data_IF_633666450784
#
_entry.id   IF_633666450784
#
_cell.length_a   1.000
_cell.length_b   1.000
_cell.length_c   1.000
_cell.angle_alpha   90.00
_cell.angle_beta   90.00
_cell.angle_gamma   90.00
#
_symmetry.space_group_name_H-M   'P 1'
#
loop_
_entity.id
_entity.type
_entity.pdbx_description
1 polymer ?
#
# COMPACT_ATOMS: atom_id res chain seq x y z
N UNK A 1 12.60 12.26 10.82
CA UNK A 1 13.02 13.23 12.08
C UNK A 1 12.13 12.83 13.82
N UNK A 2 11.23 11.28 13.68
CA UNK A 2 10.83 10.86 14.96
C UNK A 2 11.71 10.17 15.79
N UNK A 3 12.31 9.08 14.79
CA UNK A 3 14.03 8.46 15.13
C UNK A 3 14.76 9.38 16.00
N UNK A 4 15.39 10.10 15.62
CA UNK A 4 16.41 11.05 16.20
C UNK A 4 15.40 11.37 17.51
N UNK A 5 14.48 12.01 17.61
CA UNK A 5 13.57 12.82 18.59
C UNK A 5 13.46 11.46 19.66
N UNK A 6 12.61 10.06 19.19
CA UNK A 6 12.73 9.07 19.89
C UNK A 6 14.56 8.99 20.77
N UNK A 7 14.99 8.59 20.21
CA UNK A 7 16.40 8.29 20.92
C UNK A 7 16.95 9.45 21.63
N UNK A 8 17.06 10.98 21.42
CA UNK A 8 16.89 11.06 22.32
C UNK A 8 16.36 11.47 23.72
N UNK A 9 15.17 11.05 23.66
CA UNK A 9 14.27 10.26 24.89
C UNK A 9 14.60 9.31 25.85
N UNK A 10 15.31 8.15 24.77
CA UNK A 10 15.67 6.57 24.91
C UNK A 10 16.75 6.85 25.87
N UNK A 11 17.15 7.51 25.73
CA UNK A 11 19.37 7.52 25.43
C UNK A 11 19.81 8.87 25.86
N UNK A 12 18.88 9.34 26.89
CA UNK A 12 20.01 10.70 27.68
C UNK A 12 21.55 10.72 28.10
N UNK A 13 22.10 11.25 27.93
CA UNK A 13 23.60 11.33 28.23
C UNK A 13 23.97 11.43 29.50
N UNK A 14 24.44 10.46 30.27
CA UNK A 14 25.18 10.53 31.47
C UNK A 14 26.58 10.13 31.85
N UNK A 15 27.09 10.83 33.10
CA UNK A 15 28.54 10.91 33.11
C UNK A 15 29.51 11.56 31.64
N UNK A 16 29.95 10.33 31.69
CA UNK A 16 31.42 10.64 30.22
C UNK A 16 30.64 10.95 29.10
N UNK A 17 29.41 10.42 28.91
CA UNK A 17 28.39 10.35 27.78
C UNK A 17 28.28 12.23 27.32
N UNK A 18 28.32 12.86 28.31
CA UNK A 18 27.62 14.11 28.50
C UNK A 18 29.00 15.00 27.80
N UNK A 19 28.78 15.38 26.58
CA UNK A 19 29.91 16.20 25.40
C UNK A 19 29.91 17.26 25.64
N UNK A 20 28.74 17.65 25.91
CA UNK A 20 28.59 19.19 26.35
C UNK A 20 27.31 19.73 27.41
N UNK A 21 27.81 20.22 28.77
CA UNK A 21 27.30 20.10 29.82
C UNK A 21 25.86 21.26 29.64
N UNK A 22 25.68 22.32 28.67
CA UNK A 22 24.14 22.69 28.19
C UNK A 22 23.60 22.21 27.33
N UNK A 23 23.85 20.59 26.79
CA UNK A 23 22.99 20.08 25.84
C UNK A 23 22.97 18.75 26.50
N UNK A 24 22.06 18.43 27.27
CA UNK A 24 21.56 16.89 27.67
C UNK A 24 21.19 15.64 26.43
N UNK A 25 22.21 15.94 25.02
CA UNK A 25 21.91 15.04 23.98
C UNK A 25 23.04 14.27 23.43
N UNK A 26 23.01 12.88 23.15
CA UNK A 26 24.19 12.64 22.25
C UNK A 26 23.57 12.37 20.82
N UNK A 27 24.79 12.29 19.95
CA UNK A 27 24.17 11.26 19.01
C UNK A 27 24.24 9.84 18.37
N UNK A 28 22.76 10.01 17.75
CA UNK A 28 22.78 8.32 17.58
C UNK A 28 22.70 8.41 16.22
N UNK A 29 23.26 6.90 15.66
CA UNK A 29 23.40 6.98 14.40
C UNK A 29 22.19 6.44 13.92
N UNK A 30 21.00 6.97 13.37
CA UNK A 30 19.89 6.51 12.46
C UNK A 30 20.32 6.26 11.11
N UNK A 31 20.43 4.40 10.51
CA UNK A 31 20.50 4.25 9.26
C UNK A 31 18.93 4.57 8.24
N UNK A 32 19.58 4.80 6.92
CA UNK A 32 18.18 4.90 6.27
C UNK A 32 18.50 4.79 4.77
N UNK A 33 17.45 4.31 4.10
CA UNK A 33 17.93 4.22 2.33
C UNK A 33 17.20 4.86 1.35
N UNK A 34 16.98 5.31 0.79
CA UNK A 34 15.95 6.00 0.13
C UNK A 34 15.21 5.49 -0.69
N UNK A 35 13.56 6.19 -0.26
CA UNK A 35 12.73 5.28 -0.51
C UNK A 35 12.51 4.80 -1.71
N UNK A 36 12.97 5.05 -3.19
CA UNK A 36 12.73 4.53 -4.27
C UNK A 36 13.48 3.04 -3.90
N UNK A 37 14.45 2.85 -2.69
CA UNK A 37 15.41 1.92 -2.86
C UNK A 37 14.95 0.83 -1.30
N UNK A 38 14.22 1.62 -0.64
CA UNK A 38 13.54 0.99 0.19
C UNK A 38 12.67 -0.37 0.52
N UNK A 39 13.18 -1.56 0.05
CA UNK A 39 11.81 -2.32 -0.60
C UNK A 39 11.55 -3.19 0.90
N UNK A 40 12.17 -2.92 1.98
CA UNK A 40 11.60 -3.08 3.34
C UNK A 40 10.48 -2.02 4.12
N UNK A 41 10.65 -1.15 4.29
CA UNK A 41 10.02 -0.01 5.06
C UNK A 41 9.23 1.23 4.00
N UNK A 42 9.95 0.89 2.63
CA UNK A 42 9.14 2.33 2.26
C UNK A 42 7.96 1.75 0.92
N UNK A 43 7.22 3.01 0.96
CA UNK A 43 6.28 3.28 0.15
C UNK A 43 6.42 3.30 -1.41
N UNK A 44 7.72 3.58 -1.53
CA UNK A 44 7.83 4.32 -3.10
C UNK A 44 8.97 3.11 -3.82
N UNK A 45 8.76 1.89 -3.24
CA UNK A 45 9.46 0.72 -4.17
C UNK A 45 8.81 0.52 -5.43
N UNK A 46 9.58 0.24 -6.46
CA UNK A 46 8.87 -0.58 -7.79
C UNK A 46 8.66 -1.58 -8.11
N UNK A 47 7.24 -1.75 -7.46
CA UNK A 47 6.91 -3.48 -8.04
C UNK A 47 5.58 -3.52 -8.48
N UNK A 48 5.88 -3.69 -9.90
CA UNK A 48 4.50 -3.73 -11.00
C UNK A 48 3.33 -4.45 -10.68
N UNK A 49 3.82 -5.75 -10.48
CA UNK A 49 2.54 -6.43 -9.92
C UNK A 49 1.97 -6.37 -8.66
N UNK A 50 2.68 -5.36 -7.78
CA UNK A 50 2.00 -5.13 -6.64
C UNK A 50 1.09 -3.91 -7.09
N UNK A 51 1.45 -3.20 -7.84
CA UNK A 51 0.79 -1.94 -8.27
C UNK A 51 -0.60 -2.23 -9.02
N UNK A 52 -0.37 -3.50 -9.80
CA UNK A 52 -1.73 -4.09 -10.62
C UNK A 52 -2.54 -4.96 -9.42
N UNK A 53 -2.24 -5.97 -8.47
CA UNK A 53 -2.90 -6.30 -7.61
C UNK A 53 -3.89 -5.71 -6.75
N UNK A 54 -3.13 -4.27 -6.18
CA UNK A 54 -3.65 -3.51 -5.33
C UNK A 54 -4.99 -2.89 -6.14
N UNK A 55 -4.80 -2.19 -7.54
CA UNK A 55 -5.70 -1.36 -8.73
C UNK A 55 -7.00 -2.65 -8.66
N UNK A 56 -6.21 -3.81 -8.76
CA UNK A 56 -7.53 -4.96 -9.28
C UNK A 56 -8.15 -4.95 -7.76
N UNK A 57 -7.62 -5.02 -6.31
CA UNK A 57 -8.06 -5.54 -4.97
C UNK A 57 -9.64 -4.25 -4.73
N UNK A 58 -9.14 -2.76 -5.14
CA UNK A 58 -9.53 -1.84 -5.05
C UNK A 58 -10.58 -1.68 -5.94
N UNK A 59 -10.75 -1.91 -7.09
CA UNK A 59 -12.19 -1.85 -8.33
C UNK A 59 -12.84 -3.11 -8.71
N UNK A 60 -12.03 -4.32 -8.40
CA UNK A 60 -13.22 -5.17 -8.90
C UNK A 60 -13.13 -6.44 -7.62
N UNK A 61 -12.11 -6.38 -6.29
CA UNK A 61 -13.08 -7.01 -5.31
C UNK A 61 -14.54 -6.85 -5.17
N UNK A 62 -15.01 -7.76 -4.57
CA UNK A 62 -16.81 -7.59 -4.37
C UNK A 62 -17.07 -6.85 -3.00
N UNK A 63 -16.01 -7.12 -2.05
CA UNK A 63 -16.10 -5.94 -0.71
C UNK A 63 -16.05 -4.53 -0.97
N UNK A 64 -14.61 -4.48 -2.06
CA UNK A 64 -14.07 -3.16 -1.92
C UNK A 64 -15.29 -2.17 -3.68
N UNK A 65 -15.68 -3.32 -4.50
CA UNK A 65 -16.49 -2.98 -4.97
C UNK A 65 -18.17 -2.20 -4.99
N UNK A 66 -18.04 -3.27 -3.85
CA UNK A 66 -19.88 -3.06 -2.96
C UNK A 66 -19.46 -1.76 -2.51
N UNK A 67 -18.62 -1.61 -1.41
CA UNK A 67 -18.09 -0.56 -0.63
C UNK A 67 -18.50 0.98 -1.93
N UNK A 68 -17.53 0.61 -2.68
CA UNK A 68 -17.30 2.03 -3.63
C UNK A 68 -18.89 2.78 -4.24
N UNK A 69 -20.06 1.65 -4.80
CA UNK A 69 -21.01 1.77 -4.99
C UNK A 69 -21.88 2.84 -3.68
N UNK A 70 -21.58 2.39 -2.52
CA UNK A 70 -21.94 2.33 -1.82
C UNK A 70 -21.78 3.89 -1.16
N UNK A 71 -21.05 4.25 -1.22
CA UNK A 71 -20.43 5.42 -0.84
C UNK A 71 -19.94 6.65 -2.57
N UNK A 72 -20.79 5.68 -3.89
CA UNK A 72 -20.60 6.84 -4.87
C UNK A 72 -21.08 7.99 -5.25
N UNK A 73 -22.14 8.36 -4.40
CA UNK A 73 -22.62 9.70 -3.30
C UNK A 73 -21.94 10.73 -3.24
N UNK A 74 -21.08 10.10 -1.63
CA UNK A 74 -20.17 10.66 -0.89
C UNK A 74 -19.29 11.10 -2.08
N UNK A 75 -18.46 10.22 -2.58
CA UNK A 75 -17.46 10.37 -3.63
C UNK A 75 -17.49 11.73 -4.25
N UNK A 76 -19.23 11.43 -5.24
CA UNK A 76 -19.49 12.75 -5.71
C UNK A 76 -19.70 13.81 -5.05
N UNK A 77 -20.14 14.16 -4.14
CA UNK A 77 -20.05 14.95 -3.22
C UNK A 77 -18.50 15.96 -2.82
N UNK A 78 -17.44 14.91 -2.25
CA UNK A 78 -16.66 15.11 -1.78
C UNK A 78 -15.66 15.98 -3.38
N UNK A 79 -15.61 15.10 -4.46
CA UNK A 79 -15.36 15.27 -5.51
C UNK A 79 -15.62 16.78 -6.05
N UNK A 80 -16.72 17.43 -6.14
CA UNK A 80 -17.30 18.63 -6.42
C UNK A 80 -17.09 19.58 -5.41
N UNK A 81 -16.60 19.42 -4.33
CA UNK A 81 -15.86 20.19 -3.35
C UNK A 81 -14.75 20.22 -2.96
N UNK A 82 -13.64 19.50 -3.12
CA UNK A 82 -12.60 19.59 -3.10
C UNK A 82 -12.07 20.30 -4.40
N UNK A 83 -13.00 19.77 -5.54
CA UNK A 83 -11.75 19.92 -6.66
C UNK A 83 -11.17 18.94 -7.15
N UNK A 84 -10.96 17.57 -6.30
CA UNK A 84 -9.89 16.86 -7.21
C UNK A 84 -11.01 15.70 -7.29
N UNK A 85 -10.62 14.32 -8.38
CA UNK A 85 -11.36 13.59 -8.54
C UNK A 85 -11.22 12.13 -7.46
N UNK A 86 -12.21 12.06 -6.97
CA UNK A 86 -12.90 10.90 -5.63
C UNK A 86 -13.85 9.89 -6.33
N UNK A 87 -13.11 8.82 -6.63
CA UNK A 87 -13.99 7.33 -7.57
C UNK A 87 -13.59 6.33 -6.93
N UNK A 88 -13.14 6.54 -5.33
CA UNK A 88 -12.92 5.14 -5.29
C UNK A 88 -12.01 5.40 -3.49
N UNK A 89 -12.01 3.95 -2.50
CA UNK A 89 -11.79 4.65 -1.07
C UNK A 89 -10.23 4.85 -1.25
N UNK A 90 -8.86 4.66 -1.86
CA UNK A 90 -7.49 5.18 -2.00
C UNK A 90 -8.03 6.78 -1.70
N UNK A 91 -8.71 7.42 -2.37
CA UNK A 91 -8.67 9.04 -2.59
C UNK A 91 -9.11 9.98 -1.96
N UNK A 92 -10.40 9.16 -1.08
CA UNK A 92 -11.12 9.84 0.08
C UNK A 92 -10.34 9.72 1.41
N UNK A 93 -9.41 9.04 1.83
CA UNK A 93 -8.44 9.05 2.31
C UNK A 93 -7.49 10.46 2.24
N UNK A 94 -7.08 10.84 1.24
CA UNK A 94 -6.24 11.82 1.28
C UNK A 94 -7.31 13.26 1.89
N UNK A 95 -8.41 12.87 1.60
CA UNK A 95 -9.23 14.61 1.94
C UNK A 95 -9.89 14.16 3.76
N UNK A 96 -9.56 12.79 3.92
CA UNK A 96 -10.01 12.68 5.64
C UNK A 96 -8.54 13.44 6.06
N UNK A 97 -7.25 12.63 6.22
CA UNK A 97 -5.70 12.89 6.52
C UNK A 97 -5.80 14.90 6.55
N UNK A 98 -6.02 15.75 5.23
CA UNK A 98 -6.07 16.65 5.29
C UNK A 98 -6.86 17.39 6.28
N UNK A 99 -7.68 16.99 6.15
CA UNK A 99 -9.24 17.10 7.45
C UNK A 99 -8.54 17.19 8.55
N UNK A 100 -8.45 15.96 8.96
CA UNK A 100 -8.02 15.54 10.60
C UNK A 100 -6.42 16.42 10.81
N UNK A 101 -5.63 16.75 9.63
CA UNK A 101 -4.82 17.55 10.43
C UNK A 101 -4.85 19.34 10.28
N UNK A 102 -5.76 19.64 9.25
CA UNK A 102 -6.40 21.07 9.77
C UNK A 102 -7.42 21.04 11.53
N UNK A 103 -7.52 20.46 11.55
CA UNK A 103 -8.62 20.37 12.96
C UNK A 103 -7.65 20.20 13.76
N UNK A 104 -6.64 19.10 13.77
CA UNK A 104 -5.47 18.63 15.16
C UNK A 104 -4.82 19.95 15.14
N UNK A 105 -4.87 21.06 13.89
CA UNK A 105 -3.90 22.26 14.27
C UNK A 105 -4.93 23.75 14.19
N UNK A 106 -6.02 23.43 14.57
CA UNK A 106 -6.75 24.04 14.95
C UNK A 106 -7.37 25.21 13.67
N UNK A 107 -7.68 24.70 12.62
CA UNK A 107 -7.63 25.39 11.42
C UNK A 107 -9.69 25.38 10.92
N UNK A 108 -9.51 26.48 10.89
CA UNK A 108 -11.00 26.17 10.31
C UNK A 108 -11.78 25.72 9.22
N UNK A 109 -12.06 24.13 9.52
CA UNK A 109 -12.53 23.63 8.23
C UNK A 109 -13.73 24.29 7.25
N UNK A 110 -13.46 24.20 5.79
CA UNK A 110 -14.92 24.45 5.09
C UNK A 110 -16.39 23.82 5.46
N UNK A 111 -17.05 24.90 5.41
CA UNK A 111 -18.37 24.59 5.81
C UNK A 111 -19.13 23.56 4.98
N UNK A 112 -18.64 22.63 3.71
CA UNK A 112 -19.26 21.59 3.20
C UNK A 112 -18.75 20.29 3.83
N UNK A 113 -17.69 20.46 4.68
CA UNK A 113 -17.08 19.34 5.66
C UNK A 113 -17.68 18.57 6.44
N UNK A 114 -18.61 19.53 7.04
CA UNK A 114 -19.79 19.04 8.18
C UNK A 114 -20.56 18.00 7.84
N UNK A 115 -20.65 17.42 6.78
CA UNK A 115 -21.73 16.35 6.12
C UNK A 115 -20.71 15.28 5.87
N UNK A 116 -19.18 15.05 6.02
CA UNK A 116 -18.61 13.75 5.72
C UNK A 116 -17.36 13.68 6.56
N UNK A 117 -17.03 14.94 7.66
CA UNK A 117 -15.93 14.92 9.02
C UNK A 117 -16.65 15.13 10.14
N UNK A 118 -16.15 13.86 10.64
CA UNK A 118 -15.12 12.79 11.10
C UNK A 118 -15.91 11.81 10.12
N UNK A 119 -17.40 11.23 10.59
CA UNK A 119 -17.27 10.12 9.59
C UNK A 119 -18.46 10.78 8.65
N UNK A 120 -18.63 9.98 7.56
CA UNK A 120 -18.30 8.56 7.20
C UNK A 120 -16.64 8.56 6.66
N UNK A 121 -15.80 9.17 7.09
CA UNK A 121 -14.66 9.50 5.98
C UNK A 121 -13.20 8.93 6.90
N UNK A 122 -13.82 8.84 8.36
CA UNK A 122 -12.68 8.51 9.17
C UNK A 122 -12.78 6.94 8.93
N UNK A 123 -14.14 6.51 9.10
CA UNK A 123 -14.07 4.87 8.64
C UNK A 123 -13.45 4.16 7.20
N UNK A 124 -13.87 5.11 6.08
CA UNK A 124 -13.49 4.41 4.86
C UNK A 124 -11.89 4.62 4.76
N UNK A 125 -11.13 5.69 5.91
CA UNK A 125 -9.85 5.99 5.66
C UNK A 125 -9.42 4.88 6.61
N UNK A 126 -9.98 4.32 7.33
CA UNK A 126 -9.50 2.95 8.05
C UNK A 126 -10.01 1.79 7.52
N UNK A 127 -10.15 1.24 6.76
CA UNK A 127 -10.58 0.45 5.82
C UNK A 127 -10.11 0.17 4.86
N UNK A 128 -9.27 1.56 4.19
CA UNK A 128 -8.46 1.72 2.94
C UNK A 128 -6.56 1.26 3.94
N UNK A 129 -6.38 1.07 5.00
CA UNK A 129 -5.27 0.24 5.31
C UNK A 129 -5.25 -1.01 4.75
N UNK A 130 -6.21 -1.54 4.81
CA UNK A 130 -5.72 -2.89 4.49
C UNK A 130 -6.38 -3.22 3.49
N UNK A 131 -6.37 -2.52 2.19
CA UNK A 131 -6.08 -2.75 1.39
C UNK A 131 -4.88 -3.03 0.39
N UNK A 132 -3.68 -2.44 0.87
CA UNK A 132 -1.99 -3.28 0.95
C UNK A 132 -1.94 -4.41 1.00
N UNK A 133 -2.96 -4.98 1.98
CA UNK A 133 -2.45 -6.02 2.32
C UNK A 133 -3.74 -7.66 2.74
N UNK A 134 -4.56 -7.10 1.50
CA UNK A 134 -6.13 -7.44 1.94
C UNK A 134 -5.72 -9.20 1.34
N UNK A 135 -4.96 -9.48 0.22
CA UNK A 135 -4.61 -10.83 -0.45
C UNK A 135 -3.61 -11.12 0.23
N UNK A 136 -3.49 -12.64 -0.17
CA UNK A 136 -1.84 -13.23 0.39
C UNK A 136 -0.86 -12.30 -0.83
N UNK A 137 -1.39 -12.49 -1.63
CA UNK A 137 -0.09 -11.67 -3.13
C UNK A 137 0.07 -10.27 -2.23
N UNK A 138 -0.69 -9.81 -1.92
CA UNK A 138 -0.58 -8.47 -1.60
C UNK A 138 0.28 -8.29 -0.15
N UNK A 139 -0.29 -9.09 0.91
CA UNK A 139 0.74 -9.79 1.67
C UNK A 139 1.87 -9.80 1.91
N UNK A 140 2.14 -10.99 1.00
CA UNK A 140 3.72 -11.09 0.34
C UNK A 140 4.43 -9.94 -0.10
N UNK A 141 4.02 -8.91 -1.32
CA UNK A 141 4.56 -8.43 -2.14
C UNK A 141 5.02 -7.10 -0.59
N UNK A 142 3.77 -6.58 -0.22
CA UNK A 142 4.41 -5.51 0.82
C UNK A 142 4.75 -5.83 1.87
N UNK A 143 4.42 -7.14 2.99
CA UNK A 143 5.48 -7.43 4.05
C UNK A 143 5.98 -8.58 4.05
N UNK A 144 6.42 -9.09 3.20
CA UNK A 144 6.74 -10.64 3.42
C UNK A 144 8.40 -9.93 3.46
N UNK A 145 8.59 -9.12 2.80
CA UNK A 145 10.40 -8.66 3.30
C UNK A 145 10.68 -8.47 3.94
N UNK A 146 9.90 -7.65 5.11
CA UNK A 146 9.88 -6.96 6.58
C UNK A 146 9.76 -8.17 7.97
N UNK A 147 8.89 -8.67 7.64
CA UNK A 147 8.46 -10.29 8.31
C UNK A 147 9.62 -11.21 8.30
N UNK A 148 10.29 -11.70 7.13
CA UNK A 148 11.76 -12.04 6.96
C UNK A 148 12.78 -11.46 7.73
N UNK A 149 12.63 -10.18 7.42
CA UNK A 149 13.80 -9.01 8.36
C UNK A 149 13.96 -8.99 9.95
N UNK A 150 12.23 -9.19 10.45
CA UNK A 150 11.90 -9.35 11.73
C UNK A 150 12.85 -10.61 12.37
N UNK A 151 12.36 -11.92 11.60
CA UNK A 151 12.35 -13.07 11.74
C UNK A 151 13.84 -13.69 11.88
N UNK A 152 14.83 -12.76 11.24
CA UNK A 152 16.41 -12.71 10.46
C UNK A 152 17.20 -12.06 12.01
N UNK A 153 16.08 -11.09 12.64
CA UNK A 153 16.51 -10.22 13.61
C UNK A 153 16.41 -11.24 15.21
N UNK A 154 15.86 -12.01 15.16
CA UNK A 154 15.66 -12.91 16.31
C UNK A 154 16.32 -13.78 16.39
N UNK A 155 16.49 -14.40 14.95
CA UNK A 155 17.48 -15.49 15.15
C UNK A 155 18.89 -15.26 15.59
N UNK A 156 19.45 -13.82 14.92
CA UNK A 156 20.82 -13.45 15.60
C UNK A 156 20.91 -12.96 16.49
N UNK A 157 20.01 -12.38 17.31
CA UNK A 157 19.88 -12.49 18.75
C UNK A 157 20.14 -13.78 19.39
N UNK A 158 19.55 -14.67 19.10
CA UNK A 158 20.03 -15.84 19.54
C UNK A 158 21.24 -16.37 19.81
N UNK A 159 22.43 -15.98 18.66
CA UNK A 159 23.71 -16.21 18.64
C UNK A 159 24.32 -14.81 19.01
N UNK A 160 23.66 -14.02 19.60
CA UNK A 160 24.39 -13.06 20.84
C UNK A 160 25.10 -12.49 19.77
N UNK A 161 25.11 -12.59 18.53
CA UNK A 161 25.57 -11.39 17.20
C UNK A 161 25.06 -10.44 16.71
N UNK A 162 23.60 -10.05 17.69
CA UNK A 162 22.75 -8.71 16.94
C UNK A 162 22.61 -7.91 18.14
N UNK A 163 22.65 -6.40 18.24
CA UNK A 163 21.69 -5.85 19.46
C UNK A 163 20.81 -6.04 20.00
N UNK A 164 21.23 -6.11 21.23
CA UNK A 164 19.70 -6.23 21.89
C UNK A 164 18.15 -5.30 21.88
N UNK A 165 18.43 -4.09 20.53
CA UNK A 165 17.55 -3.35 20.46
C UNK A 165 17.50 -3.03 19.08
N UNK A 166 16.14 -2.94 18.34
CA UNK A 166 16.20 -2.62 17.17
C UNK A 166 15.52 -1.81 16.69
N UNK A 167 15.20 -0.63 16.15
CA UNK A 167 14.02 0.21 15.92
C UNK A 167 13.84 0.72 14.30
N UNK A 168 12.66 0.59 14.54
CA UNK A 168 12.10 0.72 13.11
C UNK A 168 11.47 1.96 12.73
N UNK A 169 11.54 3.28 12.38
CA UNK A 169 10.87 4.14 12.07
C UNK A 169 10.43 4.39 11.09
N UNK A 170 9.44 4.04 10.65
CA UNK A 170 8.09 3.96 9.28
C UNK A 170 7.17 4.82 9.24
N UNK A 171 5.96 4.35 9.02
CA UNK A 171 4.96 5.24 8.57
C UNK A 171 3.68 4.30 9.01
N UNK A 172 2.42 4.84 8.84
CA UNK A 172 0.98 3.95 9.70
C UNK A 172 0.49 2.93 8.50
N UNK A 173 1.17 2.90 7.35
CA UNK A 173 1.06 2.03 6.83
C UNK A 173 2.18 0.75 6.50
N UNK A 174 3.08 0.88 7.04
CA UNK A 174 3.84 -0.24 7.58
C UNK A 174 3.39 -0.43 8.83
N UNK A 175 2.77 -0.22 9.85
CA UNK A 175 2.10 -0.95 11.09
C UNK A 175 1.19 -1.24 10.66
N UNK A 176 0.17 -0.55 9.72
CA UNK A 176 -1.32 -1.35 9.33
C UNK A 176 -0.28 -2.65 8.68
N UNK A 177 0.04 -2.65 7.53
CA UNK A 177 0.74 -3.52 6.55
C UNK A 177 1.27 -4.74 7.44
N UNK A 178 2.38 -4.78 8.40
CA UNK A 178 2.88 -5.79 9.34
C UNK A 178 1.42 -6.06 10.05
N UNK A 179 0.71 -5.37 10.53
CA UNK A 179 -0.35 -6.09 12.11
C UNK A 179 -1.42 -7.12 11.08
N UNK A 180 -1.79 -6.49 9.64
CA UNK A 180 -2.75 -6.98 8.83
C UNK A 180 -2.37 -8.19 7.98
N UNK A 181 -0.93 -7.95 7.60
CA UNK A 181 -0.24 -9.53 7.18
C UNK A 181 -0.23 -10.49 8.39
N UNK A 182 0.14 -10.28 9.70
CA UNK A 182 -0.10 -11.52 10.98
C UNK A 182 -1.17 -11.73 11.08
N UNK A 183 -2.59 -11.05 10.69
CA UNK A 183 -3.84 -11.48 11.15
C UNK A 183 -4.42 -10.59 12.34
N UNK A 184 -3.38 -9.62 13.05
CA UNK A 184 -3.59 -8.95 14.50
C UNK A 184 -4.10 -7.46 14.23
N UNK A 185 -4.39 -6.75 13.35
CA UNK A 185 -4.69 -5.54 12.88
C UNK A 185 -6.19 -5.35 13.14
N UNK A 186 -6.51 -4.72 14.07
CA UNK A 186 -7.52 -4.01 14.52
C UNK A 186 -7.74 -2.96 13.68
N UNK A 187 -8.56 -2.62 12.41
CA UNK A 187 -9.34 -2.04 11.05
C UNK A 187 -9.26 -0.24 11.85
N UNK A 188 -8.58 0.05 12.05
CA UNK A 188 -8.23 1.87 12.77
C UNK A 188 -7.12 2.60 11.67
N UNK A 189 -7.64 3.33 11.68
CA UNK A 189 -6.09 4.61 11.63
C UNK A 189 -4.63 4.16 12.66
N UNK A 190 -3.76 3.81 12.50
CA UNK A 190 -2.81 3.84 13.30
C UNK A 190 -2.19 5.77 13.70
N UNK A 191 -2.68 5.44 14.97
CA UNK A 191 -2.22 7.07 15.32
C UNK A 191 -0.91 7.32 15.22
N UNK A 192 -0.62 8.79 15.15
CA UNK A 192 0.67 9.37 15.63
C UNK A 192 2.03 8.99 16.89
N UNK A 193 3.11 8.08 16.72
CA UNK A 193 4.08 7.90 17.05
C UNK A 193 3.58 6.54 17.93
N UNK A 194 2.58 6.09 17.75
CA UNK A 194 2.02 4.38 17.67
C UNK A 194 2.95 3.35 17.33
N UNK A 195 3.46 2.34 18.35
CA UNK A 195 4.05 1.46 18.08
C UNK A 195 4.07 0.22 18.37
N UNK A 196 4.51 -0.92 17.57
CA UNK A 196 4.48 -2.03 17.54
C UNK A 196 6.05 -2.80 18.43
N UNK A 197 5.30 -3.30 19.37
CA UNK A 197 6.67 -3.87 20.12
C UNK A 197 6.75 -5.32 19.69
N UNK A 198 7.74 -5.95 19.98
CA UNK A 198 7.94 -7.30 19.47
C UNK A 198 9.17 -7.71 20.37
N UNK A 199 8.79 -8.50 21.27
CA UNK A 199 9.81 -8.99 22.34
C UNK A 199 10.56 -10.95 21.96
N UNK A 200 11.74 -10.97 22.25
CA UNK A 200 12.14 -12.12 22.14
C UNK A 200 12.26 -12.26 23.95
N UNK A 201 11.73 -13.26 23.69
CA UNK A 201 12.00 -13.87 25.40
C UNK A 201 12.58 -15.70 25.76
N UNK A 202 13.46 -16.19 26.98
CA UNK A 202 13.77 -17.56 26.58
C UNK A 202 13.07 -18.05 27.43
N UNK A 203 12.30 -18.52 27.86
CA UNK A 203 11.69 -19.60 28.74
C UNK A 203 12.67 -20.76 29.50
N UNK A 204 12.02 -20.85 31.00
CA UNK A 204 12.99 -21.37 32.08
C UNK A 204 13.49 -22.41 31.25
N UNK A 205 12.72 -23.27 30.60
CA UNK A 205 13.20 -24.63 29.65
C UNK A 205 14.34 -24.24 28.36
N UNK A 206 14.63 -23.16 28.79
CA UNK A 206 15.08 -22.36 27.05
C UNK A 206 14.74 -22.25 25.83
N UNK A 207 13.14 -22.75 25.79
CA UNK A 207 12.84 -22.25 24.43
C UNK A 207 12.50 -20.62 24.45
N UNK A 208 12.52 -20.58 22.89
CA UNK A 208 12.58 -18.68 22.69
C UNK A 208 11.02 -18.13 21.84
N UNK A 209 10.45 -17.15 22.85
CA UNK A 209 9.19 -17.28 22.58
C UNK A 209 8.83 -15.35 22.25
N UNK A 210 7.83 -15.06 21.76
CA UNK A 210 7.58 -13.86 21.26
C UNK A 210 6.48 -13.19 21.94
N UNK A 211 6.52 -12.19 22.11
CA UNK A 211 5.32 -11.91 22.78
C UNK A 211 5.27 -10.06 21.89
N UNK A 212 3.84 -9.60 21.06
CA UNK A 212 3.47 -8.32 20.32
C UNK A 212 2.54 -7.77 21.18
N UNK A 213 3.04 -6.26 21.20
CA UNK A 213 2.34 -5.62 21.73
C UNK A 213 2.23 -4.37 20.89
N UNK A 214 1.00 -3.54 21.20
CA UNK A 214 0.53 -2.22 20.15
C UNK A 214 0.20 -0.86 21.17
N UNK A 215 1.24 -0.17 21.48
CA UNK A 215 0.89 0.99 22.17
C UNK A 215 0.51 1.72 20.89
N UNK A 216 -0.81 2.24 20.94
CA UNK A 216 -1.51 3.41 19.97
C UNK A 216 -2.64 4.41 21.20
N UNK A 217 -2.34 4.54 22.29
CA UNK A 217 -2.32 5.37 23.16
C UNK A 217 -1.49 5.41 24.23
N UNK A 218 -1.40 6.98 24.66
CA UNK A 218 -0.51 7.33 25.55
C UNK A 218 -1.07 7.32 26.92
N UNK A 219 -2.25 7.45 26.69
CA UNK A 219 -2.89 7.48 28.64
C UNK A 219 -2.99 5.72 29.65
N UNK A 220 -2.48 4.90 28.12
CA UNK A 220 -2.97 3.47 29.04
C UNK A 220 -1.32 2.20 28.13
N UNK A 221 -1.33 1.59 29.06
CA UNK A 221 -0.08 0.23 28.61
C UNK A 221 -0.20 -0.18 27.53
N UNK A 222 0.95 -0.68 26.52
CA UNK A 222 0.50 -1.09 25.24
C UNK A 222 -0.49 -2.29 25.55
N UNK A 223 -0.94 -2.66 24.15
CA UNK A 223 -2.31 -3.58 24.21
C UNK A 223 -1.78 -4.83 23.75
N UNK A 224 -1.76 -6.14 24.48
CA UNK A 224 -1.18 -7.37 23.70
C UNK A 224 -1.77 -7.60 22.78
N UNK A 225 -0.85 -8.29 21.83
CA UNK A 225 -1.43 -8.74 20.48
C UNK A 225 -0.92 -10.36 20.38
N UNK A 226 -2.39 -11.16 20.11
CA UNK A 226 -2.09 -12.31 20.06
C UNK A 226 -2.24 -12.90 18.67
N UNK A 227 -1.38 -13.28 18.07
CA UNK A 227 -0.93 -14.20 17.06
C UNK A 227 -2.19 -15.38 16.36
N UNK A 228 -3.01 -15.14 15.56
CA UNK A 228 -4.26 -16.88 15.24
C UNK A 228 -3.19 -17.94 15.19
N UNK A 229 -3.62 -18.72 16.19
CA UNK A 229 -2.89 -20.21 16.26
C UNK A 229 -1.64 -20.47 17.18
N UNK A 230 -1.34 -18.89 18.00
CA UNK A 230 -0.67 -18.62 19.51
C UNK A 230 -1.18 -18.52 20.54
N UNK A 231 0.14 -18.26 21.58
CA UNK A 231 -1.01 -17.86 22.90
C UNK A 231 -0.43 -16.70 23.00
N UNK A 232 -0.27 -15.53 24.31
CA UNK A 232 0.47 -14.50 24.33
C UNK A 232 1.95 -14.42 24.14
N UNK A 233 2.55 -15.50 24.66
CA UNK A 233 4.11 -16.06 24.46
C UNK A 233 3.89 -17.19 23.20
N UNK A 234 4.15 -16.56 21.75
CA UNK A 234 4.05 -17.25 20.83
C UNK A 234 5.78 -18.14 20.15
N UNK A 235 5.91 -19.60 20.12
CA UNK A 235 6.51 -20.27 19.89
C UNK A 235 7.47 -19.34 18.52
N UNK A 236 8.85 -18.98 18.60
CA UNK A 236 9.33 -18.42 17.72
C UNK A 236 9.24 -19.44 16.19
N UNK A 237 9.01 -20.70 16.66
CA UNK A 237 9.02 -21.93 15.93
C UNK A 237 7.45 -21.75 15.05
N UNK A 238 6.74 -21.67 15.93
CA UNK A 238 5.44 -21.19 15.39
C UNK A 238 4.78 -19.99 14.43
N UNK A 239 5.96 -19.02 14.88
CA UNK A 239 5.69 -17.45 14.28
C UNK A 239 6.50 -18.05 12.81
N UNK A 240 7.55 -19.02 12.52
CA UNK A 240 8.09 -19.13 11.11
C UNK A 240 7.25 -19.83 10.76
N UNK A 241 6.09 -20.85 11.08
CA UNK A 241 5.55 -21.71 10.19
C UNK A 241 3.98 -20.58 9.99
N UNK A 242 3.34 -20.05 10.67
CA UNK A 242 2.44 -19.11 10.33
C UNK A 242 2.77 -17.70 9.69
N UNK A 243 4.16 -17.71 9.70
CA UNK A 243 3.99 -16.75 8.67
C UNK A 243 4.73 -17.04 7.07
N UNK A 244 5.18 -18.53 7.13
CA UNK A 244 6.03 -19.20 5.76
C UNK A 244 5.11 -18.86 5.02
N UNK A 245 3.89 -18.47 4.68
CA UNK A 245 3.53 -18.43 3.17
C UNK A 245 3.04 -17.44 2.41
N UNK A 246 3.18 -16.41 3.57
CA UNK A 246 3.46 -14.60 3.33
C UNK A 246 5.48 -14.25 3.23
N UNK A 247 6.15 -15.10 3.97
CA UNK A 247 7.50 -14.09 3.79
C UNK A 247 8.25 -14.87 2.64
N UNK A 248 9.25 -13.51 2.07
CA UNK A 248 9.72 -13.63 0.87
C UNK A 248 11.15 -13.61 1.11
N UNK A 249 12.44 -13.86 0.16
CA UNK A 249 13.61 -13.72 0.14
C UNK A 249 13.56 -12.19 -0.97
N UNK A 250 14.49 -11.80 -1.42
CA UNK A 250 14.62 -10.53 -1.98
C UNK A 250 14.64 -11.10 -3.25
N UNK A 251 14.83 -11.97 -3.53
CA UNK A 251 15.27 -12.95 -5.00
C UNK A 251 13.51 -13.41 -5.41
N UNK A 252 12.53 -14.05 -4.62
CA UNK A 252 11.44 -13.94 -4.45
C UNK A 252 10.65 -12.76 -4.64
N UNK A 253 10.72 -12.04 -4.13
CA UNK A 253 10.43 -10.30 -4.37
C UNK A 253 10.30 -10.09 -5.46
N UNK A 254 11.81 -10.24 -6.17
CA UNK A 254 11.81 -9.42 -7.42
C UNK A 254 11.35 -10.48 -8.02
N UNK A 255 11.45 -11.63 -7.93
CA UNK A 255 10.75 -12.40 -9.03
C UNK A 255 9.27 -12.14 -9.42
N UNK A 256 8.51 -12.28 -8.17
CA UNK A 256 7.03 -12.05 -7.92
C UNK A 256 6.55 -10.90 -8.64
N UNK A 257 7.55 -9.68 -8.09
CA UNK A 257 6.94 -7.87 -8.26
C UNK A 257 6.75 -7.71 -9.40
N UNK A 258 7.78 -8.69 -10.92
CA UNK A 258 7.33 -8.92 -12.30
C UNK A 258 5.93 -9.51 -12.34
N UNK A 259 5.36 -8.73 -14.23
CA UNK A 259 3.94 -9.30 -14.48
C UNK A 259 4.09 -9.84 -15.68
N UNK A 260 3.56 -11.25 -15.51
CA UNK A 260 3.75 -12.27 -16.60
C UNK A 260 4.01 -11.59 -17.72
N UNK A 261 5.18 -12.04 -18.77
CA UNK A 261 4.94 -11.29 -19.87
C UNK A 261 4.12 -11.89 -20.99
N UNK A 262 3.27 -12.88 -20.44
CA UNK A 262 2.72 -13.83 -21.34
C UNK A 262 1.50 -12.57 -21.88
N UNK A 263 0.98 -12.05 -20.68
CA UNK A 263 -0.16 -10.93 -20.42
C UNK A 263 0.30 -9.52 -21.34
N UNK A 264 1.75 -9.49 -21.72
CA UNK A 264 2.01 -8.48 -22.45
C UNK A 264 2.26 -8.68 -24.22
N UNK A 265 2.62 -10.27 -24.53
CA UNK A 265 2.18 -10.76 -25.74
C UNK A 265 0.90 -10.78 -26.21
N UNK A 266 0.18 -11.33 -25.28
CA UNK A 266 -1.41 -11.37 -25.75
C UNK A 266 -1.78 -9.86 -25.64
N UNK A 267 -1.86 -8.47 -24.87
CA UNK A 267 -2.03 -7.11 -24.94
C UNK A 267 -1.47 -6.89 -26.36
N UNK A 268 -0.36 -7.30 -27.09
CA UNK A 268 0.31 -6.72 -28.09
C UNK A 268 -0.06 -7.90 -29.50
N UNK A 269 -0.62 -8.82 -28.91
CA UNK A 269 -1.13 -9.50 -30.16
C UNK A 269 -2.65 -9.36 -30.89
N UNK A 270 -3.12 -9.10 -29.35
CA UNK A 270 -4.81 -8.38 -29.46
C UNK A 270 -5.40 -7.05 -30.09
N UNK A 271 -3.97 -5.85 -29.69
CA UNK A 271 -3.99 -4.87 -30.27
C UNK A 271 -4.00 -5.15 -31.80
N UNK A 272 -2.82 -6.30 -32.31
CA UNK A 272 -2.33 -6.20 -33.92
C UNK A 272 -3.58 -6.86 -34.84
N UNK A 273 -3.99 -7.49 -34.00
CA UNK A 273 -5.50 -8.43 -34.53
C UNK A 273 -6.34 -7.45 -34.88
N UNK A 274 -6.75 -6.60 -34.09
CA UNK A 274 -7.33 -5.17 -33.79
C UNK A 274 -7.44 -4.02 -34.85
N UNK A 275 -6.31 -3.94 -35.46
CA UNK A 275 -5.39 -3.12 -35.91
C UNK A 275 -5.56 -3.55 -37.75
N UNK A 276 -5.55 -5.00 -38.04
CA UNK A 276 -5.73 -5.91 -38.80
C UNK A 276 -6.72 -5.65 -39.56
N UNK A 277 -7.92 -5.89 -38.83
CA UNK A 277 -9.55 -5.97 -38.79
C UNK A 277 -9.95 -4.72 -39.38
N UNK A 278 -9.53 -3.34 -38.67
CA UNK A 278 -9.91 -2.09 -38.88
C UNK A 278 -9.11 -1.79 -40.24
N UNK A 279 -7.98 -2.11 -40.23
CA UNK A 279 -7.46 -2.37 -42.01
C UNK A 279 -8.30 -2.97 -43.03
N UNK A 280 -9.12 -3.86 -42.97
CA UNK A 280 -9.61 -4.89 -43.51
C UNK A 280 -10.76 -4.36 -44.20
N UNK A 281 -11.54 -3.70 -42.63
CA UNK A 281 -12.65 -2.78 -42.91
C UNK A 281 -12.47 -1.68 -43.91
N UNK A 282 -11.34 -0.77 -43.84
CA UNK A 282 -10.89 0.07 -44.84
C UNK A 282 -10.89 -0.12 -45.91
N UNK A 283 -10.67 -1.15 -46.59
CA UNK A 283 -10.10 -1.47 -47.64
C UNK A 283 -11.48 -2.14 -48.25
N UNK A 284 -12.22 -2.59 -47.59
CA UNK A 284 -13.68 -3.15 -47.75
C UNK A 284 -14.29 -2.35 -48.35
N UNK A 285 -14.38 -0.98 -47.49
CA UNK A 285 -15.50 0.48 -47.95
C UNK A 285 -15.05 0.65 -48.70
N UNK A 286 -13.39 0.80 -48.94
CA UNK A 286 -12.68 2.08 -50.10
C UNK A 286 -13.42 1.05 -51.14
N UNK A 287 -13.12 -0.11 -51.27
CA UNK A 287 -13.29 -1.38 -52.61
C UNK A 287 -14.92 -0.50 -52.83
N UNK A 288 -15.86 -0.97 -51.82
CA UNK A 288 -17.36 -0.83 -51.89
C UNK A 288 -17.46 0.83 -52.74
N UNK A 289 -17.19 1.76 -52.19
CA UNK A 289 -17.00 2.97 -52.50
C UNK A 289 -16.42 2.95 -54.59
N UNK A 290 -15.32 2.59 -54.51
CA UNK A 290 -14.17 2.59 -55.41
C UNK A 290 -15.53 1.54 -56.75
N UNK A 291 -16.51 0.68 -56.37
CA UNK A 291 -17.06 0.17 -57.28
C UNK A 291 -18.12 0.79 -57.44
N UNK A 292 -19.04 1.54 -56.48
CA UNK A 292 -20.25 2.55 -56.59
C UNK A 292 -20.13 3.53 -57.60
N UNK A 293 -18.37 3.96 -57.69
CA UNK A 293 -18.39 5.54 -58.30
C UNK A 293 -18.08 4.86 -59.91
N UNK A 294 -17.49 3.76 -60.02
CA UNK A 294 -16.84 3.36 -61.17
C UNK A 294 -17.96 2.62 -61.88
N UNK A 295 -19.49 2.67 -61.11
CA UNK A 295 -20.72 2.09 -61.75
C UNK A 295 -21.38 3.42 -62.13
N UNK A 296 -21.27 4.39 -61.83
CA UNK A 296 -22.00 5.25 -61.93
C UNK A 296 -21.40 5.94 -62.94
N UNK A 297 -19.95 6.53 -63.27
CA UNK A 297 -19.35 6.96 -64.49
C UNK A 297 -19.85 6.54 -65.72
N UNK A 298 -20.35 4.73 -65.47
CA UNK A 298 -20.47 4.11 -66.60
C UNK A 298 -22.43 4.70 -66.95
N UNK A 299 -22.96 5.29 -66.49
CA UNK A 299 -24.27 5.60 -66.77
C UNK A 299 -24.40 7.05 -67.39
N UNK A 300 -23.48 7.90 -67.54
CA UNK A 300 -23.48 9.42 -68.78
C UNK A 300 -22.35 9.37 -70.18
N UNK A 301 -23.09 8.90 -70.64
CA UNK A 301 -22.62 9.35 -72.17
C UNK A 301 -23.72 10.28 -72.80
N UNK A 302 -23.74 10.93 -72.77
CA UNK A 302 -24.13 12.36 -73.25
C UNK A 302 -24.76 12.25 -74.57
N UNK A 303 -26.10 12.60 -75.05
CA UNK A 303 -26.80 12.83 -76.18
C UNK A 303 -26.24 14.30 -76.30
N UNK A 304 -25.34 14.56 -77.34
CA UNK A 304 -25.08 15.91 -78.13
C UNK A 304 -25.85 16.41 -79.00
N UNK A 305 -26.65 17.08 -79.25
CA UNK A 305 -27.83 17.48 -80.43
C UNK A 305 -27.33 19.01 -81.15
N UNK A 306 -27.26 18.49 -81.88
CA UNK A 306 -27.69 20.11 -83.33
C UNK A 306 -26.56 21.34 -83.14
N UNK A 307 -26.92 22.07 -84.17
CA UNK A 307 -27.34 22.39 -85.16
C UNK A 307 -26.88 23.04 -86.63
N UNK A 308 -27.43 22.98 -87.56
CA UNK A 308 -27.53 23.57 -88.96
C UNK A 308 -27.26 22.23 -90.19
#
# INVERSE_FOLDING_TARGET
MSALSNLAGLYPPEGSQIWNPNLLWQPIPVHTVPGIHDIILGSQFECPKFKLLRNITINKDPYFKALNEKYKLLYSYVTKHSGQLIDNIEYITYIHDTLFIEELYNKSLPEWTKKVYPEPLNKLSAISFVTETWTKELKRLKSGLFIARLLHNFEKAMDSTSPDFIMYSAHDNTVSGLLNSLGIFDIQIPPYASCVIMELHQSPNGSMLLRFQYRNDTTKPPYDLILPGCTLFCPLESFKELTSPIRLSVEEWKAECQIDSTINVVRIVSVFVAILFLMIMIISVTYVIHRKLRHNDSGYVSIVQEPH
#
